data_IF_038754795231
#
_entry.id   IF_038754795231
#
_cell.length_a   1.000
_cell.length_b   1.000
_cell.length_c   1.000
_cell.angle_alpha   90.00
_cell.angle_beta   90.00
_cell.angle_gamma   90.00
#
_symmetry.space_group_name_H-M   'P 1'
#
loop_
_entity.id
_entity.type
_entity.pdbx_description
1 polymer ?
#
# COMPACT_ATOMS: atom_id res chain seq x y z
N UNK A 1 24.42 21.20 -9.44
CA UNK A 1 24.35 20.20 -8.12
C UNK A 1 23.40 19.47 -8.47
N UNK A 2 23.68 18.85 -9.54
CA UNK A 2 22.47 18.05 -10.29
C UNK A 2 22.61 16.17 -9.13
N UNK A 3 21.56 16.87 -7.99
CA UNK A 3 21.41 15.93 -6.98
C UNK A 3 20.59 14.08 -7.54
N UNK A 4 21.31 13.23 -7.88
CA UNK A 4 21.22 12.13 -8.47
C UNK A 4 20.40 11.50 -7.11
N UNK A 5 18.91 11.60 -6.98
CA UNK A 5 17.89 11.48 -6.08
C UNK A 5 18.12 9.89 -6.25
N UNK A 6 18.29 8.74 -5.60
CA UNK A 6 18.12 7.62 -5.83
C UNK A 6 16.85 7.42 -6.42
N UNK A 7 17.01 6.65 -7.66
CA UNK A 7 15.13 6.72 -8.41
C UNK A 7 14.57 5.58 -7.95
N UNK A 8 15.31 4.24 -7.01
CA UNK A 8 14.48 3.12 -6.41
C UNK A 8 13.29 3.45 -5.26
N UNK A 9 13.33 4.80 -4.36
CA UNK A 9 12.61 5.05 -3.49
C UNK A 9 11.88 5.87 -3.89
N UNK A 10 11.58 6.78 -4.83
CA UNK A 10 10.87 7.55 -5.57
C UNK A 10 10.02 6.43 -6.34
N UNK A 11 10.76 5.68 -7.32
CA UNK A 11 10.11 4.51 -7.88
C UNK A 11 8.73 3.73 -7.05
N UNK A 12 9.31 3.31 -6.04
CA UNK A 12 8.49 2.50 -5.01
C UNK A 12 7.38 3.76 -4.51
N UNK A 13 7.72 4.85 -3.96
CA UNK A 13 6.82 5.68 -3.86
C UNK A 13 5.80 5.77 -4.62
N UNK A 14 6.08 6.65 -5.80
CA UNK A 14 5.20 6.28 -7.37
C UNK A 14 4.51 5.00 -7.36
N UNK A 15 5.34 3.90 -7.41
CA UNK A 15 4.18 3.01 -7.71
C UNK A 15 3.11 2.88 -6.74
N UNK A 16 3.37 2.74 -5.24
CA UNK A 16 2.01 2.80 -4.24
C UNK A 16 1.42 3.74 -4.69
N UNK A 17 1.55 4.77 -5.32
CA UNK A 17 0.42 6.47 -5.28
C UNK A 17 -0.52 5.77 -6.67
N UNK A 18 0.32 5.25 -7.60
CA UNK A 18 -0.63 4.59 -8.85
C UNK A 18 -1.48 4.07 -8.48
N UNK A 19 -1.19 2.48 -7.18
CA UNK A 19 -1.98 2.11 -6.83
C UNK A 19 -3.63 2.26 -6.25
N UNK A 20 -3.11 3.85 -5.37
CA UNK A 20 -4.14 4.01 -4.89
C UNK A 20 -4.64 4.96 -5.80
N UNK A 21 -4.28 5.76 -6.64
CA UNK A 21 -5.05 6.11 -7.82
C UNK A 21 -6.15 5.74 -8.34
N UNK A 22 -5.71 3.88 -8.62
CA UNK A 22 -6.75 3.31 -9.21
C UNK A 22 -7.57 2.46 -8.23
N UNK A 23 -7.44 2.61 -6.85
CA UNK A 23 -8.45 2.18 -6.22
C UNK A 23 -9.49 3.73 -5.96
N UNK A 24 -8.75 4.46 -6.14
CA UNK A 24 -9.87 5.79 -5.80
C UNK A 24 -10.69 5.88 -7.01
N UNK A 25 -10.23 5.65 -8.25
CA UNK A 25 -11.02 5.57 -9.75
C UNK A 25 -12.45 4.24 -9.53
N UNK A 26 -11.39 3.75 -9.08
CA UNK A 26 -12.88 2.38 -8.78
C UNK A 26 -13.65 2.68 -7.74
N UNK A 27 -13.70 3.11 -6.65
CA UNK A 27 -14.48 4.04 -5.75
C UNK A 27 -15.79 5.24 -5.98
N UNK A 28 -14.97 5.70 -7.17
CA UNK A 28 -15.32 6.96 -7.99
C UNK A 28 -16.60 6.29 -9.12
N UNK A 29 -16.39 5.23 -9.76
CA UNK A 29 -17.13 4.96 -10.29
C UNK A 29 -18.24 3.70 -9.64
N UNK A 30 -18.81 4.00 -8.31
CA UNK A 30 -19.35 3.38 -7.68
C UNK A 30 -19.07 1.44 -6.95
N UNK A 31 -17.89 0.95 -7.73
CA UNK A 31 -17.11 -0.24 -7.14
C UNK A 31 -16.32 -0.33 -6.06
N UNK A 32 -17.45 -0.06 -4.54
CA UNK A 32 -17.00 0.10 -3.67
C UNK A 32 -16.22 -1.34 -3.03
N UNK A 33 -16.48 -2.23 -3.80
CA UNK A 33 -15.81 -3.36 -3.43
C UNK A 33 -14.64 -3.47 -4.05
N UNK A 34 -14.59 -3.68 -4.97
CA UNK A 34 -13.41 -3.78 -5.70
C UNK A 34 -12.06 -2.40 -5.01
N UNK A 35 -12.45 -1.40 -5.17
CA UNK A 35 -11.77 -0.19 -4.49
C UNK A 35 -11.06 -0.63 -3.73
N UNK A 36 -12.18 -0.75 -2.50
CA UNK A 36 -11.72 -1.77 -0.98
C UNK A 36 -10.45 -2.26 -0.78
N UNK A 37 -10.39 -3.45 -1.72
CA UNK A 37 -9.33 -4.48 -2.38
C UNK A 37 -8.32 -4.32 -2.82
N UNK A 38 -8.47 -2.69 -3.95
CA UNK A 38 -7.21 -2.34 -4.36
C UNK A 38 -6.53 -1.27 -3.66
N UNK A 39 -7.34 -0.88 -2.56
CA UNK A 39 -6.65 -0.38 -1.32
C UNK A 39 -5.82 -0.85 -0.42
N UNK A 40 -6.55 -1.96 -0.05
CA UNK A 40 -5.93 -3.03 0.65
C UNK A 40 -4.59 -3.93 0.27
N UNK A 41 -4.59 -3.71 -1.18
CA UNK A 41 -3.55 -4.45 -2.27
C UNK A 41 -2.36 -3.13 -2.16
N UNK A 42 -2.61 -1.99 -2.02
CA UNK A 42 -1.43 -0.42 -2.40
C UNK A 42 -1.12 -0.84 -0.72
N UNK A 43 -1.55 -1.16 0.05
CA UNK A 43 -1.14 -1.26 1.44
C UNK A 43 -0.25 -2.34 1.91
N UNK A 44 -0.68 -3.31 1.46
CA UNK A 44 0.37 -4.70 1.24
C UNK A 44 1.39 -4.39 0.76
N UNK A 45 1.70 -3.74 -0.61
CA UNK A 45 2.47 -3.56 -1.25
C UNK A 45 3.57 -2.07 -0.72
N UNK A 46 2.66 -1.67 -0.46
CA UNK A 46 3.91 -0.87 0.57
C UNK A 46 4.80 -1.20 1.50
N UNK A 47 3.93 -1.86 2.50
CA UNK A 47 4.88 -2.98 3.59
C UNK A 47 5.48 -3.65 3.05
N UNK A 48 5.11 -4.32 1.90
CA UNK A 48 6.31 -5.26 1.39
C UNK A 48 7.69 -4.49 0.61
N UNK A 49 7.37 -3.06 0.46
CA UNK A 49 8.21 -2.56 -0.39
C UNK A 49 9.20 -1.93 0.70
N UNK A 50 8.68 -1.23 1.66
CA UNK A 50 9.54 -1.19 2.88
C UNK A 50 10.07 -1.66 4.00
N UNK A 51 9.74 -3.19 3.57
CA UNK A 51 10.33 -4.09 4.09
C UNK A 51 11.40 -4.74 3.37
N UNK A 52 11.80 -4.49 2.24
CA UNK A 52 13.00 -4.38 1.20
C UNK A 52 13.71 -3.72 1.11
N UNK A 53 13.47 -2.57 1.36
CA UNK A 53 14.56 -1.05 1.29
C UNK A 53 15.36 -1.27 2.44
N UNK A 54 16.37 -0.94 1.70
CA UNK A 54 17.43 -1.04 3.04
C UNK A 54 17.80 -0.26 3.44
N UNK A 55 17.75 -0.13 5.20
CA UNK A 55 18.25 0.94 6.04
C UNK A 55 20.02 1.57 5.65
N UNK A 56 20.31 1.36 5.19
CA UNK A 56 21.88 2.20 4.78
C UNK A 56 21.80 3.36 4.82
N UNK A 57 20.38 3.70 4.38
CA UNK A 57 20.53 5.72 4.07
C UNK A 57 20.04 6.34 5.33
N UNK A 58 20.13 6.20 6.56
CA UNK A 58 19.68 6.58 7.48
C UNK A 58 20.30 6.49 9.03
N UNK A 59 21.42 7.33 8.51
CA UNK A 59 21.77 8.48 9.73
C UNK A 59 20.42 9.16 10.72
N UNK A 60 20.28 8.46 11.88
CA UNK A 60 19.59 9.39 12.82
C UNK A 60 17.59 8.91 12.65
N UNK A 61 17.30 8.20 11.95
CA UNK A 61 16.18 7.35 11.83
C UNK A 61 16.19 6.11 12.33
N UNK A 62 16.79 5.77 13.96
CA UNK A 62 16.89 4.71 14.18
C UNK A 62 15.79 4.41 15.47
N UNK A 63 15.12 5.46 15.32
CA UNK A 63 14.09 5.07 16.50
C UNK A 63 12.60 5.25 15.80
N UNK A 64 12.37 6.14 14.37
CA UNK A 64 11.21 5.68 13.61
C UNK A 64 11.26 4.22 12.88
N UNK A 65 10.79 3.84 13.66
CA UNK A 65 10.95 2.29 13.13
C UNK A 65 10.28 1.61 11.86
N UNK A 66 10.97 1.72 10.95
CA UNK A 66 10.78 1.01 10.18
C UNK A 66 9.56 -0.39 9.88
N UNK A 67 9.84 -0.85 10.70
CA UNK A 67 9.03 -2.22 11.56
C UNK A 67 7.57 -1.63 12.38
N UNK A 68 7.84 -0.41 12.72
CA UNK A 68 6.28 0.32 13.14
C UNK A 68 5.32 0.37 11.63
N UNK A 69 6.27 1.17 10.45
CA UNK A 69 5.53 1.75 9.32
C UNK A 69 4.80 -0.01 8.75
N UNK A 70 5.85 -0.89 8.52
CA UNK A 70 5.63 -2.38 8.01
C UNK A 70 4.33 -2.99 8.68
N UNK A 71 4.51 -2.95 9.79
CA UNK A 71 3.20 -3.44 10.50
C UNK A 71 1.66 -2.66 10.54
N UNK A 72 2.01 -1.29 10.71
CA UNK A 72 0.81 -0.58 10.62
C UNK A 72 0.23 -0.52 9.34
N UNK A 73 1.02 -0.37 8.07
CA UNK A 73 0.73 -0.73 7.01
C UNK A 73 0.14 -1.71 6.53
N UNK A 74 0.92 -3.19 6.79
CA UNK A 74 0.83 -4.42 7.26
C UNK A 74 -0.77 -4.94 7.57
N UNK A 75 -0.54 -4.84 8.70
CA UNK A 75 -2.01 -4.83 9.69
C UNK A 75 -3.05 -4.39 9.17
N UNK A 76 -2.98 -2.95 8.96
CA UNK A 76 -4.19 -2.22 8.14
C UNK A 76 -4.93 -2.54 6.62
N UNK A 77 -4.05 -3.00 6.37
CA UNK A 77 -3.82 -3.55 4.82
C UNK A 77 -5.00 -4.51 4.61
N UNK A 78 -4.50 -5.51 5.78
CA UNK A 78 -4.83 -6.53 6.30
C UNK A 78 -6.56 -6.96 6.63
N UNK A 79 -6.50 -5.80 7.30
CA UNK A 79 -8.03 -4.89 7.96
C UNK A 79 -8.91 -4.81 6.33
N UNK A 80 -8.30 -4.05 6.22
CA UNK A 80 -8.91 -3.74 4.88
C UNK A 80 -9.70 -4.58 4.29
N UNK A 81 -8.73 -5.45 3.74
CA UNK A 81 -8.72 -6.83 3.13
C UNK A 81 -10.01 -7.36 3.63
N UNK A 82 -9.70 -7.98 4.89
CA UNK A 82 -11.16 -8.41 5.72
C UNK A 82 -11.74 -7.62 5.60
N UNK A 83 -12.32 -6.33 5.57
CA UNK A 83 -13.18 -5.33 5.61
C UNK A 83 -13.97 -5.78 3.91
N UNK A 84 -13.13 -5.65 2.89
CA UNK A 84 -13.66 -5.89 1.34
C UNK A 84 -14.09 -7.44 1.58
N UNK A 85 -13.46 -8.38 2.10
CA UNK A 85 -14.25 -9.88 2.04
C UNK A 85 -15.81 -9.73 2.44
N UNK A 86 -15.65 -8.98 3.90
CA UNK A 86 -17.42 -9.17 4.72
C UNK A 86 -18.12 -8.17 4.14
N UNK A 87 -17.90 -7.49 2.34
CA UNK A 87 -18.74 -6.58 1.66
C UNK A 87 -19.53 -8.04 0.84
N UNK A 88 -20.50 -8.61 1.47
CA UNK A 88 -21.39 -9.37 1.24
C UNK A 88 -22.60 -8.72 0.16
N UNK A 89 -22.31 -9.09 -1.30
CA UNK A 89 -22.99 -8.62 -2.34
C UNK A 89 -22.49 -8.00 -3.37
N UNK A 90 -21.54 -9.08 -4.72
CA UNK A 90 -21.04 -9.34 -5.74
C UNK A 90 -20.11 -10.30 -6.59
N UNK A 91 -19.80 -10.27 -7.57
CA UNK A 91 -20.10 -11.28 -8.81
C UNK A 91 -19.15 -12.37 -8.62
N UNK A 92 -18.46 -12.17 -7.74
CA UNK A 92 -17.53 -13.53 -7.11
C UNK A 92 -17.85 -14.46 -5.54
N UNK A 93 -19.20 -14.34 -5.57
CA UNK A 93 -19.79 -15.18 -4.76
C UNK A 93 -19.40 -16.71 -5.62
N UNK A 94 -18.86 -17.43 -5.62
CA UNK A 94 -18.65 -18.40 -6.60
C UNK A 94 -19.22 -19.70 -5.54
N UNK A 95 -20.77 -19.53 -7.10
CA UNK A 95 -21.82 -20.39 -6.76
C UNK A 95 -21.94 -21.00 -8.37
#
# INVERSE_FOLDING_TARGET
MTARTSLRPQLAFGLVWAVVVAAMVRITQYHWREGTVIIAAALLLAAGLRAVLPPEWTGLLGIRRRAVDVLTYGVFGLLMLAVALTITGGPLTVG
#
